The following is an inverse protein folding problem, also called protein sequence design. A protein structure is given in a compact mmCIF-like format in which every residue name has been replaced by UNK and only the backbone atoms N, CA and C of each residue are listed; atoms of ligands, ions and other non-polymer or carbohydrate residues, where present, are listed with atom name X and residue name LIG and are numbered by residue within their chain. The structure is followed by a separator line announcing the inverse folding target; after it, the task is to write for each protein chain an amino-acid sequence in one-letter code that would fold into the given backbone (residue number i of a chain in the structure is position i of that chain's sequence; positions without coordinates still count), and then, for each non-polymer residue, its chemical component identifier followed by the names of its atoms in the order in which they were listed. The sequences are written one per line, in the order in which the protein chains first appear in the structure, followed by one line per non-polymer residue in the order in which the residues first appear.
data_IF_702017541821
#
_entry.id   IF_702017541821
#
_cell.length_a   1.000
_cell.length_b   1.000
_cell.length_c   1.000
_cell.angle_alpha   90.00
_cell.angle_beta   90.00
_cell.angle_gamma   90.00
#
_symmetry.space_group_name_H-M   'P 1'
#
loop_
_entity.id
_entity.type
_entity.pdbx_description
1 polymer ?
#
# COMPACT_ATOMS: atom_id res chain seq x y z
N UNK A 1 -15.02 -6.90 8.37
CA UNK A 1 -13.35 -7.68 8.95
C UNK A 1 -13.22 -8.67 7.99
N UNK A 2 -11.82 -8.20 7.51
CA UNK A 2 -11.77 -9.51 6.59
C UNK A 2 -10.47 -9.99 7.74
N UNK A 3 -10.94 -11.45 8.13
CA UNK A 3 -10.67 -12.36 8.93
C UNK A 3 -9.40 -12.59 9.15
N UNK A 4 -8.27 -12.56 10.01
CA UNK A 4 -7.09 -12.67 9.72
C UNK A 4 -6.60 -14.30 9.51
N UNK A 5 -7.63 -14.83 9.14
CA UNK A 5 -7.44 -16.88 8.76
C UNK A 5 -7.73 -16.84 7.10
N UNK A 6 -8.62 -16.00 6.49
CA UNK A 6 -8.89 -16.59 5.44
C UNK A 6 -7.77 -16.05 4.47
N UNK A 7 -7.77 -16.90 3.50
CA UNK A 7 -7.11 -16.38 1.89
C UNK A 7 -7.36 -15.64 1.46
N UNK A 8 -6.46 -14.85 0.83
CA UNK A 8 -7.21 -13.20 0.28
C UNK A 8 -7.30 -13.52 -0.86
N UNK A 9 -8.70 -13.56 -1.63
CA UNK A 9 -8.67 -12.66 -3.15
C UNK A 9 -8.39 -12.32 -3.98
N UNK A 10 -7.83 -12.25 -5.16
CA UNK A 10 -7.44 -10.60 -5.68
C UNK A 10 -7.66 -9.22 -5.83
N UNK A 11 -9.47 -9.42 -5.83
CA UNK A 11 -9.84 -8.06 -5.62
C UNK A 11 -9.85 -7.54 -4.73
N UNK A 12 -9.97 -8.06 -3.85
CA UNK A 12 -9.89 -7.01 -2.25
C UNK A 12 -8.08 -6.97 -2.07
N UNK A 13 -7.28 -7.53 -2.69
CA UNK A 13 -5.44 -7.48 -2.47
C UNK A 13 -5.72 -6.54 -3.52
N UNK A 14 -5.93 -5.84 -4.52
CA UNK A 14 -5.77 -4.99 -5.50
C UNK A 14 -6.22 -3.78 -4.47
N UNK A 15 -7.61 -3.54 -4.20
CA UNK A 15 -8.10 -2.38 -3.53
C UNK A 15 -7.39 -2.29 -2.35
N UNK A 16 -6.45 -2.96 -1.66
CA UNK A 16 -5.67 -2.54 -0.72
C UNK A 16 -4.77 -2.18 -0.57
N UNK A 17 -4.13 -2.33 -1.85
CA UNK A 17 -2.72 -1.84 -2.33
C UNK A 17 -2.97 -0.59 -2.95
N UNK A 18 -3.81 -0.48 -3.63
CA UNK A 18 -4.43 0.67 -4.09
C UNK A 18 -4.94 1.60 -2.78
N UNK A 19 -5.16 1.32 -2.03
CA UNK A 19 -5.17 2.19 -0.79
C UNK A 19 -3.95 2.18 -0.04
N UNK A 20 -2.97 1.26 0.33
CA UNK A 20 -1.64 1.76 0.64
C UNK A 20 -1.37 2.70 -0.08
N UNK A 21 -1.10 2.92 -1.79
CA UNK A 21 -0.66 3.98 -1.97
C UNK A 21 -0.99 5.69 -1.87
N UNK A 22 -2.29 5.17 -1.94
CA UNK A 22 -3.39 6.50 -1.35
C UNK A 22 -2.59 7.03 0.01
N UNK A 23 -2.26 6.15 0.80
CA UNK A 23 -2.20 6.42 2.42
C UNK A 23 -0.34 6.61 2.40
N UNK A 24 0.70 6.10 1.19
CA UNK A 24 1.86 6.91 1.54
C UNK A 24 1.52 8.60 0.98
N UNK A 25 1.04 8.00 -0.36
CA UNK A 25 1.04 9.42 -1.28
C UNK A 25 0.32 10.70 0.22
N UNK A 26 -0.34 10.43 0.98
CA UNK A 26 -1.37 10.80 1.98
C UNK A 26 -0.21 11.37 3.28
N UNK A 27 0.78 10.99 3.36
CA UNK A 27 1.86 11.17 4.46
C UNK A 27 3.01 12.10 3.61
N UNK A 28 2.68 12.49 2.40
CA UNK A 28 4.03 13.17 1.48
C UNK A 28 4.74 12.00 0.50
N UNK A 29 5.08 10.96 0.87
CA UNK A 29 5.81 9.81 0.03
C UNK A 29 4.86 9.34 -1.33
N UNK A 30 4.34 10.09 -2.16
CA UNK A 30 3.41 8.67 -3.27
C UNK A 30 4.68 8.55 -4.50
N UNK A 31 3.93 7.93 -4.88
CA UNK A 31 4.87 6.96 -5.66
C UNK A 31 5.46 8.14 -6.94
N UNK A 32 6.73 8.08 -7.88
CA UNK A 32 7.03 8.36 -8.74
C UNK A 32 5.76 8.69 -9.99
N UNK A 33 4.96 7.60 -9.94
CA UNK A 33 3.99 7.32 -11.26
C UNK A 33 2.86 7.28 -11.00
N UNK A 34 2.30 7.83 -9.51
CA UNK A 34 1.20 7.94 -9.14
C UNK A 34 0.39 8.79 -10.03
N UNK A 35 -0.99 8.32 -10.26
CA UNK A 35 -1.64 9.05 -10.90
C UNK A 35 -2.23 10.81 -10.47
N UNK A 36 -1.82 11.46 -11.91
CA UNK A 36 -2.09 13.18 -11.18
C UNK A 36 -3.63 13.54 -10.50
N UNK A 37 -4.43 12.49 -10.88
CA UNK A 37 -5.96 12.49 -9.69
C UNK A 37 -6.06 12.11 -9.15
N UNK A 38 -5.64 11.32 -8.39
CA UNK A 38 -5.24 10.62 -6.97
C UNK A 38 -3.88 11.79 -6.54
N UNK A 39 -3.07 12.33 -6.85
CA UNK A 39 -2.20 13.52 -6.63
C UNK A 39 -3.00 14.04 -6.09
N UNK A 40 -3.55 14.99 -6.61
CA UNK A 40 -4.95 16.19 -6.94
C UNK A 40 -5.54 15.85 -5.92
N UNK A 41 -6.35 14.90 -5.43
CA UNK A 41 -7.52 14.59 -4.87
C UNK A 41 -6.60 14.73 -3.25
N UNK A 42 -5.43 13.86 -3.26
CA UNK A 42 -5.19 13.85 -1.96
C UNK A 42 -4.34 15.21 -1.17
N UNK A 43 -3.95 16.20 -2.26
CA UNK A 43 -3.40 17.28 -2.11
C UNK A 43 -4.81 18.23 -0.81
N UNK A 44 -5.93 18.02 -1.42
CA UNK A 44 -7.11 18.42 -0.85
C UNK A 44 -7.75 17.94 0.11
N UNK A 45 -6.84 16.75 0.78
CA UNK A 45 -7.17 16.09 1.96
C UNK A 45 -7.17 16.21 3.51
N UNK A 46 -6.81 16.63 4.58
CA UNK A 46 -6.46 16.95 5.73
C UNK A 46 -5.84 15.66 5.85
N UNK A 47 -4.92 15.52 6.47
CA UNK A 47 -4.57 14.30 7.17
C UNK A 47 -4.99 13.90 8.51
N UNK A 48 -5.59 13.09 8.71
CA UNK A 48 -5.78 12.59 10.25
C UNK A 48 -5.41 11.09 10.39
N UNK A 49 -5.41 11.01 11.48
CA UNK A 49 -4.80 9.13 11.87
C UNK A 49 -3.89 8.57 10.73
N UNK A 50 -2.88 9.51 10.04
CA UNK A 50 -1.91 9.28 9.33
C UNK A 50 -0.88 7.67 9.87
N UNK A 51 -0.77 7.64 10.94
CA UNK A 51 0.10 6.69 11.96
C UNK A 51 -0.31 5.49 11.66
N UNK A 52 -1.72 5.26 12.16
CA UNK A 52 -2.85 4.28 12.35
C UNK A 52 -2.84 3.51 11.03
N UNK A 53 -3.07 4.36 10.00
CA UNK A 53 -3.41 4.21 8.57
C UNK A 53 -2.12 3.52 7.71
N UNK A 54 -0.85 4.02 8.10
CA UNK A 54 0.32 3.24 7.57
C UNK A 54 0.43 2.12 8.16
N UNK A 55 0.68 2.23 9.62
CA UNK A 55 0.31 0.70 9.71
C UNK A 55 -0.65 -0.39 9.57
N UNK A 56 -2.03 -0.19 9.21
CA UNK A 56 -2.84 -0.89 8.37
C UNK A 56 -2.47 -1.04 7.58
N UNK A 57 -1.86 -0.08 6.32
CA UNK A 57 -1.46 -0.34 5.12
C UNK A 57 -0.17 -1.32 4.98
N UNK A 58 0.80 -1.06 6.10
CA UNK A 58 1.55 -1.80 6.59
C UNK A 58 1.45 -3.65 6.37
N UNK A 59 0.75 -3.96 7.84
CA UNK A 59 -0.03 -5.21 7.53
C UNK A 59 -0.87 -5.67 6.50
N UNK A 60 -1.61 -4.83 6.09
CA UNK A 60 -2.26 -5.54 4.07
C UNK A 60 -1.12 -6.13 3.48
N UNK A 61 -0.14 -4.86 3.45
CA UNK A 61 0.89 -5.26 2.07
C UNK A 61 1.68 -6.23 2.82
N UNK A 62 2.19 -6.72 3.31
CA UNK A 62 2.60 -8.13 4.20
C UNK A 62 1.86 -9.33 4.10
N UNK A 63 0.55 -9.21 4.29
CA UNK A 63 -0.59 -10.14 4.03
C UNK A 63 -0.77 -10.18 2.17
N UNK A 64 -0.73 -9.07 1.40
CA UNK A 64 -1.00 -9.63 0.38
C UNK A 64 0.32 -10.32 -0.21
N UNK A 65 1.39 -9.78 0.18
CA UNK A 65 2.91 -10.74 0.00
C UNK A 65 3.04 -11.91 0.22
N UNK A 66 2.03 -12.54 1.15
CA UNK A 66 2.63 -13.48 1.92
C UNK A 66 2.08 -14.87 1.71
N UNK A 67 0.59 -14.43 1.50
CA UNK A 67 -0.92 -15.40 1.14
C UNK A 67 -1.63 -15.04 0.96
N UNK A 68 -1.92 -14.70 -0.76
CA UNK A 68 -2.78 -14.23 -1.35
C UNK A 68 -2.88 -14.77 -2.53
N UNK A 69 -4.63 -14.86 -3.43
CA UNK A 69 -4.67 -15.37 -4.88
C UNK A 69 -3.76 -14.00 -5.76
N UNK A 70 -3.88 -12.27 -5.59
CA UNK A 70 -3.33 -12.07 -5.98
C UNK A 70 -1.52 -12.44 -6.14
N UNK A 71 -1.02 -12.96 -4.55
CA UNK A 71 0.59 -12.84 -5.60
C UNK A 71 0.74 -14.38 -6.12
N UNK A 72 -0.19 -15.48 -5.93
CA UNK A 72 -0.21 -16.46 -6.76
C UNK A 72 -0.37 -16.29 -8.41
N UNK A 73 -1.20 -15.07 -8.85
CA UNK A 73 -1.36 -14.82 -9.83
C UNK A 73 -0.57 -14.27 -10.84
N UNK A 74 0.50 -13.31 -10.05
CA UNK A 74 1.79 -12.86 -10.65
C UNK A 74 2.46 -13.93 -10.53
N UNK A 75 2.92 -15.09 -9.16
CA UNK A 75 4.05 -15.91 -9.68
C UNK A 75 3.61 -16.71 -10.83
N UNK A 76 2.51 -16.97 -11.36
CA UNK A 76 2.36 -17.70 -12.47
C UNK A 76 2.91 -16.73 -13.65
N UNK A 77 3.26 -15.51 -13.75
CA UNK A 77 3.84 -14.99 -14.68
C UNK A 77 5.46 -14.76 -14.83
N UNK A 78 5.79 -13.90 -15.97
CA UNK A 78 7.02 -13.64 -15.99
C UNK A 78 7.50 -12.04 -15.39
N UNK A 79 6.78 -11.73 -14.75
CA UNK A 79 7.11 -10.31 -14.24
C UNK A 79 6.83 -10.35 -12.62
N UNK A 80 6.40 -11.70 -11.88
CA UNK A 80 6.51 -11.61 -10.92
C UNK A 80 7.73 -11.02 -10.09
N UNK A 81 8.86 -11.42 -10.79
CA UNK A 81 10.04 -10.32 -10.05
C UNK A 81 9.82 -8.69 -9.96
N UNK A 82 9.23 -7.93 -11.07
CA UNK A 82 8.68 -6.60 -10.73
C UNK A 82 7.86 -6.20 -10.05
N UNK A 83 6.73 -7.34 -9.76
CA UNK A 83 5.85 -7.10 -9.09
C UNK A 83 6.28 -6.63 -7.78
N UNK A 84 7.06 -8.01 -6.93
CA UNK A 84 7.74 -8.43 -6.08
C UNK A 84 8.29 -6.50 -5.78
N UNK A 85 9.14 -6.41 -7.10
CA UNK A 85 10.13 -5.05 -6.79
C UNK A 85 9.06 -3.60 -6.23
N UNK A 86 7.98 -3.44 -6.79
CA UNK A 86 6.95 -2.70 -6.97
C UNK A 86 6.56 -2.68 -5.30
N UNK A 87 5.78 -4.00 -5.06
CA UNK A 87 5.82 -4.35 -3.41
C UNK A 87 6.66 -3.71 -2.28
N UNK A 88 7.69 -4.01 -2.72
CA UNK A 88 9.18 -3.50 -1.41
C UNK A 88 9.47 -2.18 -1.89
N UNK A 89 9.16 -0.86 -3.23
CA UNK A 89 9.04 -0.14 -2.94
C UNK A 89 7.91 0.80 -2.33
N UNK A 90 6.69 0.27 -2.13
CA UNK A 90 5.60 0.51 -1.35
C UNK A 90 5.82 0.04 0.14
N UNK A 91 6.66 -0.38 0.32
CA UNK A 91 6.70 -0.96 1.52
C UNK A 91 8.09 -0.24 2.56
N UNK A 92 8.78 0.30 1.24
CA UNK A 92 10.23 1.22 1.97
C UNK A 92 9.36 2.94 2.25
N UNK A 93 8.24 2.66 1.32
CA UNK A 93 7.50 4.29 1.00
C UNK A 93 6.50 4.47 2.10
N UNK A 94 6.02 3.50 2.67
CA UNK A 94 5.18 3.06 4.02
C UNK A 94 6.19 3.72 5.61
N UNK A 95 7.44 3.18 5.21
CA UNK A 95 8.30 3.29 6.30
C UNK A 95 8.72 4.63 6.29
N UNK A 96 8.91 5.25 5.27
CA UNK A 96 9.20 6.65 5.66
C UNK A 96 8.47 7.90 5.37
N UNK A 97 6.73 7.43 5.24
CA UNK A 97 6.20 7.91 5.60
C UNK A 97 5.76 7.62 6.60
N UNK A 98 5.59 6.92 7.73
CA UNK A 98 5.43 6.54 9.15
C UNK A 98 6.75 7.27 9.81
N UNK A 99 7.66 7.66 9.17
CA UNK A 99 8.96 8.42 9.81
C UNK A 99 8.31 10.07 9.89
N UNK A 100 7.74 10.22 8.42
CA UNK A 100 7.62 11.26 8.06
C UNK A 100 6.07 11.88 9.19
N UNK A 101 5.25 10.66 9.19
CA UNK A 101 3.76 11.40 10.03
C UNK A 101 4.36 11.33 11.48
N UNK A 102 4.99 10.31 12.42
CA UNK A 102 5.76 10.59 13.43
C UNK A 102 6.70 12.33 13.53
N UNK A 103 7.24 13.02 12.56
CA UNK A 103 7.48 14.50 12.87
C UNK A 103 6.70 15.10 12.66
N UNK A 104 5.16 15.26 12.90
CA UNK A 104 4.48 16.28 11.84
C UNK A 104 3.07 16.52 13.14
N UNK A 105 3.85 14.86 14.46
CA UNK A 105 2.94 14.88 15.51
C UNK A 105 3.74 16.09 16.72
#
# INVERSE_FOLDING_TARGET
MLDEDDYLDADPCCEALAAAEVVAAWAGVPAADLDDKVRAWVAQQQATDLIHLIEKAQRVLARVRTDSELKDLWEETDSFAEWQAVQANLKQRLGDAYTQARRKQ
#
